data_IF_007490737277
#
_entry.id   IF_007490737277
#
_cell.length_a   1.000
_cell.length_b   1.000
_cell.length_c   1.000
_cell.angle_alpha   90.00
_cell.angle_beta   90.00
_cell.angle_gamma   90.00
#
_symmetry.space_group_name_H-M   'P 1'
#
loop_
_entity.id
_entity.type
_entity.pdbx_description
1 polymer ?
#
# COMPACT_ATOMS: atom_id res chain seq x y z
N UNK A 1 4.27 -7.02 -25.62
CA UNK A 1 4.66 -5.78 -26.28
C UNK A 1 4.33 -4.73 -25.95
N UNK A 2 4.77 -3.77 -25.64
CA UNK A 2 4.07 -2.24 -25.10
C UNK A 2 3.26 -1.65 -26.06
N UNK A 3 2.61 -0.91 -25.99
CA UNK A 3 1.16 -0.40 -26.60
C UNK A 3 1.56 0.96 -26.65
N UNK A 4 1.30 1.03 -28.40
CA UNK A 4 1.26 2.73 -28.91
C UNK A 4 0.02 3.76 -28.42
N UNK A 5 0.59 4.63 -28.83
CA UNK A 5 -0.53 5.19 -28.60
C UNK A 5 -1.61 5.08 -29.66
N UNK A 6 -1.38 4.86 -30.72
CA UNK A 6 -2.80 4.18 -31.26
C UNK A 6 -3.78 3.22 -30.67
N UNK A 7 -2.88 1.75 -30.10
CA UNK A 7 -3.19 0.83 -29.40
C UNK A 7 -3.84 1.25 -27.76
N UNK A 8 -3.00 2.10 -27.31
CA UNK A 8 -3.87 3.01 -26.23
C UNK A 8 -5.47 3.62 -26.88
N UNK A 9 -5.40 4.02 -27.58
CA UNK A 9 -6.67 4.80 -28.41
C UNK A 9 -7.66 3.62 -28.46
N UNK A 10 -7.33 2.92 -29.28
CA UNK A 10 -8.05 1.46 -29.74
C UNK A 10 -8.73 0.92 -28.06
N UNK A 11 -7.67 0.83 -27.35
CA UNK A 11 -8.01 0.04 -26.01
C UNK A 11 -9.09 1.06 -25.19
N UNK A 12 -8.71 2.07 -25.01
CA UNK A 12 -9.69 3.41 -24.29
C UNK A 12 -10.72 2.94 -25.19
N UNK A 13 -11.11 2.97 -26.71
CA UNK A 13 -12.38 3.01 -27.42
C UNK A 13 -12.97 1.79 -27.09
N UNK A 14 -12.66 0.59 -26.73
CA UNK A 14 -13.15 -0.81 -27.01
C UNK A 14 -13.53 -0.75 -25.29
N UNK A 15 -13.35 -0.17 -24.77
CA UNK A 15 -13.64 -0.13 -22.76
C UNK A 15 -12.74 -0.90 -22.11
N UNK A 16 -11.84 -1.53 -22.84
CA UNK A 16 -10.49 -2.84 -22.68
C UNK A 16 -9.17 -1.57 -21.42
N UNK A 17 -9.36 -0.60 -21.73
CA UNK A 17 -8.36 0.50 -20.49
C UNK A 17 -9.61 1.51 -20.49
N UNK A 18 -9.71 1.75 -18.94
CA UNK A 18 -10.67 2.83 -18.94
C UNK A 18 -9.71 4.18 -17.85
N UNK A 19 -9.88 5.23 -18.24
CA UNK A 19 -9.27 6.62 -17.69
C UNK A 19 -10.20 7.29 -17.88
N UNK A 20 -10.50 7.71 -16.17
CA UNK A 20 -11.41 9.02 -15.79
C UNK A 20 -11.17 9.86 -15.25
N UNK A 21 -10.78 11.42 -14.95
CA UNK A 21 -11.35 11.75 -16.87
C UNK A 21 -9.97 11.46 -17.83
N UNK A 22 -10.14 11.55 -18.78
CA UNK A 22 -9.79 10.97 -20.17
C UNK A 22 -9.33 12.12 -21.03
N UNK A 23 -7.95 12.69 -21.10
CA UNK A 23 -7.42 13.90 -21.92
C UNK A 23 -6.85 13.32 -22.68
N UNK A 24 -7.30 13.78 -23.94
CA UNK A 24 -6.68 13.56 -24.97
C UNK A 24 -4.95 13.85 -25.38
N UNK A 25 -4.81 15.29 -24.89
CA UNK A 25 -3.54 15.43 -24.71
C UNK A 25 -1.93 14.98 -23.80
N UNK A 26 -2.76 14.13 -22.94
CA UNK A 26 -2.11 12.99 -21.80
C UNK A 26 -1.63 12.29 -22.47
N UNK A 27 -2.38 11.57 -23.67
CA UNK A 27 -1.72 10.59 -24.34
C UNK A 27 -0.45 10.71 -24.78
N UNK A 28 0.50 10.42 -24.42
CA UNK A 28 1.76 10.54 -25.00
C UNK A 28 2.37 9.49 -26.57
N UNK A 29 3.56 8.83 -26.93
CA UNK A 29 3.98 7.90 -27.80
C UNK A 29 3.69 6.36 -27.44
N UNK A 30 3.92 5.88 -26.05
CA UNK A 30 3.68 4.61 -25.61
C UNK A 30 3.08 4.29 -24.36
N UNK A 31 2.50 5.82 -24.09
CA UNK A 31 1.70 6.20 -22.39
C UNK A 31 0.89 7.27 -22.34
N UNK A 32 0.24 7.60 -21.21
CA UNK A 32 -0.63 8.19 -20.59
C UNK A 32 0.18 8.80 -19.23
N UNK A 33 -0.62 10.05 -19.51
CA UNK A 33 0.34 10.51 -18.41
C UNK A 33 -0.85 11.02 -17.53
N UNK A 34 -0.58 10.60 -15.98
CA UNK A 34 -1.25 11.07 -15.25
C UNK A 34 -0.90 12.40 -14.05
N UNK A 35 -2.12 12.52 -13.49
CA UNK A 35 -1.80 13.94 -12.08
C UNK A 35 -2.19 13.37 -10.89
N UNK A 36 -1.29 13.99 -10.01
CA UNK A 36 -1.60 14.00 -8.34
C UNK A 36 -2.78 14.57 -8.19
N UNK A 37 -3.49 13.54 -7.25
CA UNK A 37 -5.06 13.96 -7.23
C UNK A 37 -4.80 14.88 -5.63
N UNK A 38 -5.75 15.68 -5.31
CA UNK A 38 -5.81 16.65 -3.93
C UNK A 38 -5.97 16.51 -2.79
N UNK A 39 -5.13 14.73 -2.47
CA UNK A 39 -4.79 14.41 -1.24
C UNK A 39 -3.31 13.65 -1.08
N UNK A 40 -3.09 14.12 0.43
CA UNK A 40 -2.13 13.89 0.86
C UNK A 40 -2.34 12.89 1.98
N UNK A 41 -0.98 11.84 2.36
CA UNK A 41 -1.56 11.04 3.69
C UNK A 41 -0.04 10.98 4.20
N UNK A 42 -0.18 10.98 5.47
CA UNK A 42 1.57 10.20 6.18
C UNK A 42 1.07 9.38 7.53
N UNK A 43 2.10 8.24 7.65
CA UNK A 43 1.99 7.81 8.83
C UNK A 43 1.99 8.36 9.95
N UNK A 44 1.03 8.06 10.86
CA UNK A 44 1.77 8.65 11.92
C UNK A 44 2.27 8.01 13.24
N UNK A 45 2.56 6.46 13.08
CA UNK A 45 3.37 5.81 13.95
C UNK A 45 4.67 6.04 13.44
N UNK A 46 5.96 6.25 14.81
CA UNK A 46 7.57 6.04 14.44
C UNK A 46 7.82 5.02 13.85
N UNK A 47 7.42 3.98 14.38
CA UNK A 47 7.70 2.87 13.84
C UNK A 47 6.09 2.15 12.60
N UNK A 48 6.33 1.62 11.60
CA UNK A 48 5.03 0.88 11.21
C UNK A 48 5.45 -0.47 11.44
N UNK A 49 4.27 -1.44 11.60
CA UNK A 49 4.26 -3.10 12.06
C UNK A 49 3.31 -3.61 10.85
N UNK A 50 3.96 -4.56 10.05
CA UNK A 50 3.92 -5.19 8.59
C UNK A 50 1.97 -5.87 9.03
N UNK A 51 2.75 -6.70 10.69
CA UNK A 51 1.12 -7.17 10.78
C UNK A 51 -0.29 -6.95 11.44
N UNK A 52 -0.15 -5.49 11.66
CA UNK A 52 -0.42 -4.35 12.21
C UNK A 52 -1.89 -3.47 11.08
N UNK A 53 -2.62 -3.27 11.05
CA UNK A 53 -3.29 -2.09 10.96
C UNK A 53 -2.01 -0.40 10.65
N UNK A 54 -1.66 0.55 10.20
CA UNK A 54 -0.70 1.42 10.43
C UNK A 54 -1.89 3.20 10.25
N UNK A 55 -2.09 3.16 11.30
CA UNK A 55 -3.33 4.77 10.91
C UNK A 55 -2.18 5.68 10.69
N UNK A 56 -2.96 6.66 9.10
CA UNK A 56 -2.75 7.45 8.43
C UNK A 56 -3.14 9.04 9.06
N UNK A 57 -2.48 10.14 9.02
CA UNK A 57 -3.18 11.34 8.44
C UNK A 57 -3.13 11.75 7.38
N UNK A 58 -4.49 12.13 6.61
CA UNK A 58 -4.70 12.79 5.53
C UNK A 58 -5.06 13.96 5.93
N UNK A 59 -4.55 15.10 4.73
CA UNK A 59 -4.25 16.29 4.23
C UNK A 59 -5.06 16.62 2.77
N UNK A 60 -5.37 17.85 2.71
CA UNK A 60 -6.22 17.94 1.18
C UNK A 60 -5.08 19.35 0.96
N UNK A 61 -3.86 19.23 -0.27
CA UNK A 61 -3.22 19.74 -0.68
C UNK A 61 -3.96 21.30 -0.28
N UNK A 62 -3.32 22.56 0.00
CA UNK A 62 -4.02 24.05 -0.07
C UNK A 62 -3.10 24.61 -1.80
N UNK A 63 -4.09 25.63 -1.88
CA UNK A 63 -3.97 25.97 -3.72
C UNK A 63 -2.47 26.47 -4.21
N UNK A 64 -1.96 26.57 -2.93
CA UNK A 64 -0.09 27.23 -2.93
C UNK A 64 0.54 26.02 -3.19
N UNK A 65 0.15 25.04 -2.96
CA UNK A 65 0.75 23.77 -2.53
C UNK A 65 1.53 22.98 -1.43
N UNK A 66 1.96 21.86 -1.73
CA UNK A 66 2.49 21.53 -0.25
C UNK A 66 3.82 21.10 -0.71
N UNK A 67 4.46 21.23 0.80
CA UNK A 67 6.39 20.73 0.16
C UNK A 67 6.51 19.45 1.17
N UNK A 68 7.08 18.54 0.12
CA UNK A 68 7.55 17.41 0.33
C UNK A 68 8.29 17.42 0.97
N UNK A 69 9.32 16.76 2.02
CA UNK A 69 10.79 17.01 2.88
C UNK A 69 11.58 15.72 2.84
N UNK A 70 12.66 15.77 2.80
CA UNK A 70 13.39 13.93 2.70
C UNK A 70 13.39 13.74 3.90
N UNK A 71 13.40 12.00 3.97
CA UNK A 71 13.32 11.68 5.14
C UNK A 71 11.87 10.72 5.50
N UNK A 72 10.40 11.78 4.67
CA UNK A 72 9.00 11.47 5.26
C UNK A 72 8.64 10.45 3.84
N UNK A 73 8.05 9.66 3.91
CA UNK A 73 7.23 8.74 3.22
C UNK A 73 5.42 9.41 3.45
N UNK A 74 5.44 10.10 2.15
CA UNK A 74 4.08 10.34 1.54
C UNK A 74 3.18 9.41 0.64
N UNK A 75 2.21 9.58 0.90
CA UNK A 75 0.84 8.79 0.49
C UNK A 75 0.19 9.44 -0.60
N UNK A 76 0.31 9.67 -1.90
CA UNK A 76 -0.60 10.27 -2.57
C UNK A 76 -1.61 9.47 -3.61
N UNK A 77 -2.27 10.17 -4.31
CA UNK A 77 -3.30 9.62 -5.00
C UNK A 77 -3.53 9.80 -6.43
N UNK A 78 -3.64 9.00 -7.65
CA UNK A 78 -3.87 9.72 -9.12
C UNK A 78 -5.33 11.01 -9.02
N UNK A 79 -5.49 11.77 -9.87
CA UNK A 79 -6.72 12.40 -10.17
C UNK A 79 -7.46 11.29 -10.87
N UNK A 80 -6.47 10.59 -12.25
CA UNK A 80 -7.68 9.83 -12.27
C UNK A 80 -7.42 8.75 -12.10
N UNK A 81 -9.40 7.82 -12.21
CA UNK A 81 -9.65 6.55 -11.98
C UNK A 81 -9.29 5.22 -13.61
N UNK A 82 -8.86 4.45 -13.23
CA UNK A 82 -8.19 3.32 -13.73
C UNK A 82 -9.08 2.12 -14.13
N UNK A 83 -9.43 1.75 -15.05
CA UNK A 83 -9.55 0.35 -15.49
C UNK A 83 -8.55 -0.75 -16.53
N UNK A 84 -7.83 -1.23 -16.00
CA UNK A 84 -7.24 -2.53 -17.44
C UNK A 84 -7.71 -3.95 -17.22
N UNK A 85 -7.83 -3.97 -18.65
CA UNK A 85 -8.74 -5.46 -19.25
C UNK A 85 -8.00 -5.89 -20.01
N UNK A 86 -7.08 -7.22 -19.83
CA UNK A 86 -6.38 -7.79 -20.80
C UNK A 86 -4.97 -7.18 -21.43
N UNK A 87 -4.72 -6.35 -20.28
CA UNK A 87 -3.14 -5.73 -20.29
C UNK A 87 -2.76 -5.66 -18.56
N UNK A 88 -0.94 -5.30 -18.33
CA UNK A 88 -0.71 -5.12 -17.89
C UNK A 88 -0.20 -3.75 -17.35
N UNK A 89 -1.23 -3.10 -16.99
CA UNK A 89 -0.33 -1.84 -16.66
C UNK A 89 0.43 -1.24 -15.62
N UNK A 90 1.71 -0.65 -16.20
CA UNK A 90 2.68 -0.01 -15.05
C UNK A 90 2.43 1.34 -14.99
N UNK A 91 2.72 1.66 -13.84
CA UNK A 91 2.48 3.47 -13.54
C UNK A 91 3.98 3.84 -13.63
N UNK A 92 4.63 4.28 -13.92
CA UNK A 92 6.06 5.06 -14.33
C UNK A 92 5.95 6.42 -13.57
N UNK A 93 7.19 6.66 -12.96
CA UNK A 93 7.56 8.43 -12.87
C UNK A 93 7.89 9.21 -14.36
N UNK A 94 7.24 10.65 -14.36
CA UNK A 94 7.78 11.33 -15.12
C UNK A 94 8.94 11.72 -15.56
N UNK A 95 10.19 11.65 -16.89
CA UNK A 95 11.48 12.58 -16.53
C UNK A 95 11.56 13.51 -15.32
N UNK A 96 10.66 14.34 -15.69
CA UNK A 96 10.83 15.68 -15.39
C UNK A 96 10.38 15.96 -13.91
N UNK A 97 9.41 14.92 -13.20
CA UNK A 97 9.18 14.74 -11.52
C UNK A 97 10.54 14.03 -11.10
N UNK A 98 11.19 13.45 -11.55
CA UNK A 98 12.38 12.49 -11.48
C UNK A 98 13.86 13.12 -11.49
N UNK A 99 13.38 14.13 -12.11
CA UNK A 99 14.36 14.84 -12.19
C UNK A 99 14.16 16.78 -11.06
N UNK A 100 13.28 16.75 -10.47
CA UNK A 100 12.77 17.12 -9.36
C UNK A 100 13.66 16.61 -7.92
N UNK A 101 13.74 15.63 -7.97
CA UNK A 101 14.48 14.50 -7.42
C UNK A 101 13.19 13.18 -6.46
N UNK A 102 12.05 13.39 -6.60
CA UNK A 102 10.54 12.65 -6.60
C UNK A 102 10.49 11.11 -7.17
N UNK A 103 10.70 10.09 -6.16
CA UNK A 103 10.25 9.25 -6.50
C UNK A 103 8.57 9.17 -6.17
N UNK A 104 7.80 8.19 -6.86
CA UNK A 104 6.39 8.12 -6.93
C UNK A 104 6.03 6.60 -6.68
N UNK A 105 6.46 5.88 -6.19
CA UNK A 105 6.42 4.34 -5.84
C UNK A 105 8.20 3.95 -5.11
N UNK A 106 7.72 3.28 -4.45
CA UNK A 106 8.92 2.28 -4.04
C UNK A 106 9.76 1.27 -4.58
N UNK A 107 8.95 0.32 -5.21
CA UNK A 107 8.94 -0.53 -6.27
C UNK A 107 7.85 -1.55 -6.64
N UNK A 108 6.99 -0.94 -6.85
CA UNK A 108 5.11 -1.68 -6.89
C UNK A 108 5.14 -0.60 -8.27
N UNK A 109 5.51 -0.25 -9.18
CA UNK A 109 4.95 0.63 -10.09
C UNK A 109 3.91 -0.25 -11.08
N UNK A 110 4.43 -1.89 -10.80
CA UNK A 110 3.09 -2.73 -11.61
C UNK A 110 1.83 -2.93 -11.10
N UNK A 111 0.56 -2.70 -11.98
CA UNK A 111 -0.90 -2.84 -11.48
C UNK A 111 -1.20 -4.44 -12.20
N UNK A 112 -1.99 -5.24 -11.63
CA UNK A 112 -2.33 -6.66 -12.46
C UNK A 112 -3.38 -6.55 -13.09
N UNK A 113 -3.71 -6.88 -14.27
CA UNK A 113 -5.15 -7.45 -14.71
C UNK A 113 -6.18 -7.14 -14.00
N UNK A 114 -7.42 -6.63 -14.62
CA UNK A 114 -8.68 -6.44 -13.86
C UNK A 114 -8.49 -5.30 -12.28
N UNK A 115 -7.08 -4.40 -12.49
CA UNK A 115 -7.27 -3.26 -11.19
C UNK A 115 -7.93 -2.50 -11.91
N UNK A 116 -9.25 -2.23 -10.71
CA UNK A 116 -10.04 -1.23 -11.21
C UNK A 116 -9.95 -0.05 -9.93
N UNK A 117 -9.31 1.15 -9.92
CA UNK A 117 -9.02 2.14 -8.85
C UNK A 117 -8.31 3.33 -9.07
N UNK A 118 -8.41 4.18 -8.35
CA UNK A 118 -7.14 5.11 -8.56
C UNK A 118 -5.84 4.48 -7.92
N UNK A 119 -4.83 5.41 -7.99
CA UNK A 119 -3.28 4.57 -7.90
C UNK A 119 -2.98 5.34 -6.44
N UNK A 120 -2.57 4.58 -5.66
CA UNK A 120 -2.18 5.32 -4.69
C UNK A 120 -0.73 5.42 -4.47
N UNK A 121 0.24 6.57 -4.66
CA UNK A 121 1.59 6.43 -5.12
C UNK A 121 2.26 6.83 -3.59
N UNK A 122 3.44 5.52 -3.49
CA UNK A 122 4.42 6.03 -2.19
C UNK A 122 5.46 6.52 -2.52
N UNK A 123 4.95 8.18 -2.17
CA UNK A 123 6.27 9.17 -2.57
C UNK A 123 7.05 9.71 -2.11
N UNK A 124 8.64 9.89 -2.10
CA UNK A 124 9.34 9.80 -1.27
C UNK A 124 10.42 11.32 -1.94
N UNK A 125 11.13 11.96 -1.56
CA UNK A 125 12.23 12.90 -1.98
C UNK A 125 13.28 13.32 -1.65
N UNK A 126 14.18 14.02 -2.56
CA UNK A 126 15.64 13.45 -2.24
C UNK A 126 16.03 14.89 -1.83
N UNK A 127 15.50 16.06 -2.16
CA UNK A 127 15.70 17.42 -1.58
C UNK A 127 13.75 18.04 -1.41
N UNK A 128 13.70 19.20 -0.18
CA UNK A 128 12.47 19.54 -0.54
C UNK A 128 12.20 20.03 -1.91
N UNK A 129 10.54 19.58 -1.66
CA UNK A 129 10.08 20.10 -3.30
C UNK A 129 8.77 19.98 -3.19
N UNK A 130 8.19 21.33 -3.51
CA UNK A 130 6.96 21.89 -3.39
C UNK A 130 6.23 21.41 -4.67
N UNK A 131 4.96 20.66 -4.49
CA UNK A 131 4.24 19.46 -5.38
C UNK A 131 3.02 20.88 -5.24
N UNK A 132 1.92 20.32 -6.38
CA UNK A 132 0.45 21.20 -6.58
C UNK A 132 -0.46 19.60 -7.09
N UNK A 133 -1.36 19.99 -6.32
CA UNK A 133 -2.77 19.02 -7.05
C UNK A 133 -2.84 19.39 -8.41
N UNK A 134 -3.46 18.05 -9.21
CA UNK A 134 -3.06 18.24 -10.76
C UNK A 134 -2.06 18.44 -11.27
N UNK A 135 -0.78 18.30 -10.81
CA UNK A 135 0.30 17.99 -11.66
C UNK A 135 0.46 16.71 -12.19
N UNK A 136 0.63 17.04 -14.07
CA UNK A 136 1.91 16.00 -13.95
C UNK A 136 2.60 15.16 -12.95
N UNK A 137 2.08 13.70 -12.86
CA UNK A 137 3.17 12.99 -11.57
C UNK A 137 3.43 11.66 -12.62
N UNK A 138 2.93 10.84 -12.91
CA UNK A 138 3.58 9.71 -13.70
C UNK A 138 2.88 9.46 -14.84
N UNK A 139 3.09 8.38 -15.61
CA UNK A 139 2.42 8.05 -16.92
C UNK A 139 2.12 6.20 -16.93
N UNK A 140 1.33 5.82 -17.42
CA UNK A 140 0.71 4.65 -17.35
C UNK A 140 1.66 4.15 -18.84
N UNK A 141 2.07 2.66 -18.61
CA UNK A 141 2.65 1.97 -19.83
C UNK A 141 1.66 0.58 -19.41
N UNK A 142 1.21 0.34 -20.76
CA UNK A 142 1.06 -1.06 -21.27
C UNK A 142 1.46 -1.75 -22.03
N UNK A 143 1.36 -2.98 -21.25
CA UNK A 143 1.88 -4.28 -21.84
C UNK A 143 0.93 -5.53 -22.13
N UNK A 144 0.52 -5.92 -23.19
CA UNK A 144 0.31 -7.34 -23.64
C UNK A 144 0.76 -8.90 -22.81
N UNK A 145 -0.49 -9.26 -22.21
CA UNK A 145 -0.07 -10.20 -21.88
C UNK A 145 -0.42 -11.83 -23.11
N UNK A 146 0.91 -12.70 -22.54
CA UNK A 146 0.89 -13.96 -23.18
C UNK A 146 0.50 -14.80 -22.95
N UNK A 147 -0.67 -15.21 -23.64
CA UNK A 147 -1.46 -16.19 -22.81
C UNK A 147 -2.70 -15.82 -21.95
N UNK A 148 -3.74 -16.81 -21.83
CA UNK A 148 -4.98 -16.72 -21.08
C UNK A 148 -4.28 -16.09 -19.54
N UNK A 149 -5.22 -15.71 -18.46
CA UNK A 149 -5.49 -15.39 -17.58
C UNK A 149 -6.72 -16.26 -16.83
N UNK A 150 -5.91 -16.95 -15.53
CA UNK A 150 -7.14 -17.81 -14.96
C UNK A 150 -8.07 -16.82 -13.73
N UNK A 151 -7.17 -15.73 -13.27
CA UNK A 151 -7.99 -14.94 -12.30
C UNK A 151 -7.37 -13.64 -12.25
N UNK A 152 -8.50 -12.91 -12.34
CA UNK A 152 -7.72 -11.70 -13.11
C UNK A 152 -7.89 -11.02 -11.29
N UNK A 153 -7.24 -9.29 -10.87
CA UNK A 153 -7.29 -9.03 -9.73
C UNK A 153 -8.74 -8.58 -8.93
N UNK A 154 -9.77 -8.48 -9.46
CA UNK A 154 -11.40 -8.08 -9.30
C UNK A 154 -11.54 -9.48 -9.07
N UNK A 155 -11.13 -10.61 -9.23
CA UNK A 155 -12.13 -11.85 -8.45
C UNK A 155 -10.89 -12.57 -7.53
N UNK A 156 -9.55 -12.11 -7.66
CA UNK A 156 -8.69 -12.71 -6.79
C UNK A 156 -9.36 -12.68 -5.05
N UNK A 157 -9.21 -13.29 -4.14
CA UNK A 157 -9.27 -13.32 -3.01
C UNK A 157 -8.35 -12.58 -2.36
N UNK A 158 -7.27 -13.04 -2.60
CA UNK A 158 -6.17 -12.42 -2.24
C UNK A 158 -5.96 -11.14 -2.40
N UNK A 159 -7.11 -9.85 -2.88
CA UNK A 159 -6.81 -8.45 -3.76
C UNK A 159 -7.33 -7.78 -2.52
N UNK A 160 -5.79 -6.68 -2.04
CA UNK A 160 -6.17 -5.84 -0.90
C UNK A 160 -6.86 -4.57 -1.29
N UNK A 161 -6.90 -4.21 -2.60
CA UNK A 161 -7.19 -3.40 -3.05
C UNK A 161 -8.81 -2.56 -4.36
N UNK A 162 -9.16 -3.60 -3.83
CA UNK A 162 -10.53 -3.86 -4.97
C UNK A 162 -11.51 -2.67 -4.07
N UNK A 163 -11.95 -2.04 -3.03
CA UNK A 163 -12.75 -0.89 -2.61
C UNK A 163 -12.46 0.25 -2.88
N UNK A 164 -12.73 0.83 -4.48
CA UNK A 164 -12.76 2.17 -5.38
C UNK A 164 -12.68 3.16 -4.16
N UNK A 165 -11.69 4.04 -4.05
CA UNK A 165 -11.04 5.15 -3.30
C UNK A 165 -10.33 6.28 -3.81
N UNK A 166 -11.15 8.04 -4.24
CA UNK A 166 -10.31 8.47 -4.77
C UNK A 166 -9.41 9.45 -3.39
N UNK A 167 -9.06 8.55 -2.57
CA UNK A 167 -7.98 8.97 -1.39
C UNK A 167 -6.86 8.13 -1.32
N UNK A 168 -5.63 8.08 -0.48
CA UNK A 168 -4.36 7.16 -0.41
C UNK A 168 -5.16 6.27 0.60
N UNK A 169 -4.87 4.83 0.17
CA UNK A 169 -5.10 3.94 1.23
C UNK A 169 -3.52 3.12 1.29
N UNK A 170 -3.53 3.09 3.09
CA UNK A 170 -2.58 2.86 3.27
C UNK A 170 -2.18 1.21 3.19
N UNK A 171 -1.00 1.08 4.08
CA UNK A 171 -0.64 -0.69 3.84
C UNK A 171 -1.64 -1.57 4.20
N UNK A 172 -1.87 -2.52 3.51
CA UNK A 172 -2.87 -3.54 3.87
C UNK A 172 -1.79 -5.28 3.98
N UNK A 173 -0.91 -4.50 4.23
CA UNK A 173 0.09 -6.35 4.45
C UNK A 173 -0.54 -6.85 5.51
N UNK A 174 -1.35 -6.35 6.73
CA UNK A 174 -1.05 -6.98 7.53
C UNK A 174 -2.26 -8.24 7.78
N UNK A 175 -3.41 -8.22 6.29
CA UNK A 175 -3.78 -9.45 5.82
C UNK A 175 -3.61 -10.44 5.65
N UNK A 176 -2.46 -10.46 5.03
CA UNK A 176 -1.08 -11.41 4.65
C UNK A 176 -1.36 -12.59 5.80
N UNK A 177 -1.01 -11.88 6.92
CA UNK A 177 -1.00 -12.66 8.71
C UNK A 177 -2.40 -12.97 9.37
N UNK A 178 -3.45 -12.62 8.53
CA UNK A 178 -4.30 -13.59 9.07
C UNK A 178 -4.79 -14.93 8.48
N UNK A 179 -5.05 -16.08 9.48
CA UNK A 179 -5.13 -17.56 8.84
C UNK A 179 -6.12 -17.79 7.84
N UNK A 180 -6.01 -18.39 7.09
CA UNK A 180 -7.23 -18.41 6.16
C UNK A 180 -8.35 -18.74 6.67
N UNK A 181 -9.76 -17.86 5.96
CA UNK A 181 -10.43 -18.21 6.89
C UNK A 181 -10.84 -19.83 6.40
N UNK A 182 -10.92 -20.56 7.44
CA UNK A 182 -11.18 -22.10 7.56
C UNK A 182 -10.14 -22.86 8.45
N UNK A 183 -9.61 -22.12 8.94
CA UNK A 183 -8.28 -22.88 10.26
C UNK A 183 -8.79 -22.25 11.73
N UNK A 184 -9.86 -21.81 11.73
CA UNK A 184 -10.44 -20.91 12.75
C UNK A 184 -11.19 -22.09 14.07
N UNK A 185 -11.60 -23.51 13.02
CA UNK A 185 -11.99 -24.33 14.16
C UNK A 185 -11.17 -25.70 14.46
N UNK A 186 -9.90 -25.55 14.37
CA UNK A 186 -9.13 -25.95 14.96
C UNK A 186 -8.52 -25.74 16.35
N UNK A 187 -8.88 -24.86 16.80
CA UNK A 187 -8.40 -25.30 18.41
C UNK A 187 -8.27 -26.02 19.26
N UNK A 188 -7.04 -25.82 19.90
CA UNK A 188 -6.70 -27.33 20.57
C UNK A 188 -7.93 -27.82 21.80
N UNK A 189 -8.66 -28.55 21.91
CA UNK A 189 -9.06 -28.80 22.99
C UNK A 189 -8.27 -29.07 24.67
N UNK A 190 -8.64 -28.07 25.12
CA UNK A 190 -7.82 -28.30 26.17
C UNK A 190 -8.24 -29.35 27.22
N UNK A 191 -7.44 -30.44 27.18
CA UNK A 191 -7.93 -31.72 28.23
C UNK A 191 -7.87 -31.70 29.58
N UNK A 192 -9.36 -31.67 29.48
CA UNK A 192 -9.38 -31.68 31.60
C UNK A 192 -8.54 -32.85 31.74
N UNK A 193 -7.62 -32.16 32.88
CA UNK A 193 -7.33 -33.15 33.33
C UNK A 193 -7.68 -33.36 34.47
N UNK A 194 -8.71 -34.21 34.36
CA UNK A 194 -9.04 -35.00 35.93
C UNK A 194 -7.73 -34.55 37.07
N UNK A 195 -8.22 -34.32 37.88
CA UNK A 195 -8.07 -34.24 39.07
C UNK A 195 -8.16 -35.13 40.07
N UNK A 196 -7.44 -35.97 40.43
CA UNK A 196 -6.80 -37.31 41.49
C UNK A 196 -6.70 -37.04 43.03
N UNK A 197 -7.51 -37.07 43.67
CA UNK A 197 -7.42 -37.07 45.38
C UNK A 197 -6.52 -37.63 46.32
N UNK A 198 -6.16 -36.58 47.12
CA UNK A 198 -5.80 -37.23 48.43
C UNK A 198 -4.69 -37.67 48.20
N UNK A 199 -3.40 -37.04 48.88
CA UNK A 199 -1.89 -37.26 50.30
C UNK A 199 -1.72 -36.38 51.42
N UNK A 200 -2.45 -36.53 52.21
CA UNK A 200 -1.16 -35.48 53.72
C UNK A 200 0.25 -35.93 53.47
N UNK A 201 0.81 -34.91 53.81
CA UNK A 201 1.98 -34.84 54.58
C UNK A 201 3.06 -33.39 54.66
N UNK A 202 2.55 -33.20 56.03
CA UNK A 202 4.10 -32.79 57.01
C UNK A 202 4.86 -31.64 56.96
N UNK A 203 4.30 -30.61 57.59
CA UNK A 203 5.26 -29.26 58.02
C UNK A 203 6.50 -29.94 58.12
N UNK A 204 7.14 -28.83 57.99
CA UNK A 204 8.62 -28.39 58.63
C UNK A 204 8.71 -27.15 58.11
N UNK A 205 9.53 -26.47 59.22
CA UNK A 205 9.72 -24.64 59.84
C UNK A 205 10.86 -24.63 59.13
N UNK A 206 11.47 -23.44 59.23
CA UNK A 206 12.45 -22.38 59.91
C UNK A 206 13.48 -22.43 58.67
N UNK A 207 13.96 -21.14 58.40
CA UNK A 207 15.50 -20.54 58.40
C UNK A 207 15.18 -19.16 57.75
N UNK A 208 15.45 -18.11 58.71
CA UNK A 208 15.65 -16.53 58.76
C UNK A 208 16.93 -16.12 58.09
N UNK A 209 17.44 -14.98 57.74
CA UNK A 209 18.25 -14.04 57.62
C UNK A 209 19.28 -14.11 55.97
N UNK A 210 19.25 -13.26 55.51
CA UNK A 210 19.28 -11.89 55.64
C UNK A 210 20.11 -10.82 54.32
N UNK A 211 19.85 -9.62 54.81
CA UNK A 211 20.25 -8.24 53.78
C UNK A 211 21.95 -8.19 54.01
N UNK A 212 22.37 -7.65 53.12
CA UNK A 212 23.40 -6.29 53.02
C UNK A 212 23.22 -5.51 52.46
N UNK A 213 23.11 -4.51 52.53
CA UNK A 213 23.36 -3.04 52.43
C UNK A 213 24.20 -2.62 51.42
N UNK A 214 23.87 -1.17 50.60
CA UNK A 214 24.45 -0.03 49.79
C UNK A 214 26.10 -0.29 50.31
N UNK A 215 26.79 0.69 49.38
CA UNK A 215 27.51 1.05 49.19
C UNK A 215 27.88 1.58 47.87
N UNK A 216 28.11 2.54 47.30
CA UNK A 216 28.55 4.34 47.36
C UNK A 216 29.42 4.54 46.55
N UNK A 217 29.31 5.95 45.64
CA UNK A 217 30.36 6.48 45.45
C UNK A 217 31.67 6.55 44.47
N UNK A 218 31.50 6.78 43.09
CA UNK A 218 32.55 8.10 42.67
C UNK A 218 32.01 8.62 41.37
#
# INVERSE_FOLDING_TARGET
>A
MILSDTRIREAVESGRIVIRPYRPACLGTNSYDVHLGPYLATYVDGALDARRPNAILEVRMPKEGFVLVPGQLYLGVTEEYTETHGYVPFLEGKSSVGRLGIDIHSTAGKGDEGFCNYWTLEMSVKVPVRIYAGMPIGQLIYFEISGPIERGYDTKASAKYRTVSPHPIPSRMHLNFRPPAGDAARSPRTGRRRAAPGGHGRVARRGRARRPRARGAR
#
